data_IF_255881199233
#
_entry.id   IF_255881199233
#
_cell.length_a   1.000
_cell.length_b   1.000
_cell.length_c   1.000
_cell.angle_alpha   90.00
_cell.angle_beta   90.00
_cell.angle_gamma   90.00
#
_symmetry.space_group_name_H-M   'P 1'
#
loop_
_entity.id
_entity.type
_entity.pdbx_description
1 polymer ?
#
# COMPACT_ATOMS: atom_id res chain seq x y z
N UNK A 1 -0.47 12.75 -20.47
CA UNK A 1 -1.15 11.95 -20.68
C UNK A 1 -1.57 11.06 -19.56
N UNK A 2 -3.01 11.71 -18.91
CA UNK A 2 -3.46 10.80 -17.57
C UNK A 2 -4.45 10.49 -17.93
N UNK A 3 -4.20 9.60 -19.23
CA UNK A 3 -5.54 8.55 -19.67
C UNK A 3 -4.73 7.28 -19.04
N UNK A 4 -3.61 7.12 -18.54
CA UNK A 4 -2.91 6.20 -18.14
C UNK A 4 -2.57 5.77 -16.02
N UNK A 5 -3.41 7.02 -15.57
CA UNK A 5 -3.39 7.13 -14.32
C UNK A 5 -4.56 6.41 -13.27
N UNK A 6 -5.70 6.20 -14.46
CA UNK A 6 -6.68 5.37 -13.67
C UNK A 6 -7.31 4.37 -14.81
N UNK A 7 -6.93 3.14 -15.06
CA UNK A 7 -7.35 2.68 -15.99
C UNK A 7 -8.65 1.40 -15.72
N UNK A 8 -8.69 1.59 -14.30
CA UNK A 8 -9.82 1.02 -13.86
C UNK A 8 -10.50 1.56 -12.84
N UNK A 9 -11.90 1.16 -12.69
CA UNK A 9 -13.08 2.28 -11.74
C UNK A 9 -12.65 1.21 -10.30
N UNK A 10 -12.58 2.76 -9.43
CA UNK A 10 -12.62 1.76 -8.07
C UNK A 10 -13.79 0.45 -7.62
N UNK A 11 -12.65 -0.11 -7.15
CA UNK A 11 -13.40 -1.54 -6.57
C UNK A 11 -13.86 -2.55 -8.15
N UNK A 12 -13.24 -1.96 -9.37
CA UNK A 12 -13.34 -3.14 -10.35
C UNK A 12 -12.06 -3.68 -10.61
N UNK A 13 -12.33 -5.20 -10.61
CA UNK A 13 -11.46 -6.38 -10.83
C UNK A 13 -11.35 -6.59 -12.24
N UNK A 14 -11.43 -5.76 -13.20
CA UNK A 14 -11.47 -6.22 -14.60
C UNK A 14 -9.67 -5.92 -14.61
N UNK A 15 -9.15 -5.26 -13.98
CA UNK A 15 -7.45 -5.15 -14.20
C UNK A 15 -7.10 -5.91 -13.33
N UNK A 16 -6.87 -7.12 -12.85
CA UNK A 16 -6.49 -7.85 -11.31
C UNK A 16 -5.87 -9.14 -12.24
N UNK A 17 -4.79 -9.59 -12.12
CA UNK A 17 -4.33 -10.93 -12.48
C UNK A 17 -5.26 -12.22 -11.59
N UNK A 18 -5.86 -12.68 -12.02
CA UNK A 18 -6.05 -13.72 -10.76
C UNK A 18 -6.82 -13.84 -9.54
N UNK A 19 -7.56 -12.33 -9.47
CA UNK A 19 -7.99 -11.99 -8.30
C UNK A 19 -8.91 -12.93 -7.08
N UNK A 20 -8.60 -12.15 -5.94
CA UNK A 20 -9.29 -12.86 -5.02
C UNK A 20 -11.16 -12.61 -5.26
N UNK A 21 -11.48 -12.76 -4.20
CA UNK A 21 -12.85 -12.21 -4.04
C UNK A 21 -12.61 -10.81 -4.05
N UNK A 22 -13.82 -10.05 -4.31
CA UNK A 22 -13.76 -8.45 -4.60
C UNK A 22 -13.65 -7.93 -2.77
N UNK A 23 -14.38 -8.72 -1.97
CA UNK A 23 -14.73 -8.55 -0.24
C UNK A 23 -12.92 -8.49 -0.34
N UNK A 24 -11.89 -9.94 -0.21
CA UNK A 24 -10.79 -9.68 -0.16
C UNK A 24 -10.01 -8.92 -0.65
N UNK A 25 -10.14 -8.22 -1.94
CA UNK A 25 -9.63 -7.21 -2.50
C UNK A 25 -9.32 -6.14 -1.59
N UNK A 26 -10.59 -5.67 -1.31
CA UNK A 26 -11.08 -4.41 -0.87
C UNK A 26 -10.60 -4.64 1.08
N UNK A 27 -10.64 -5.66 1.21
CA UNK A 27 -9.33 -5.82 2.66
C UNK A 27 -8.01 -5.78 2.67
N UNK A 28 -7.29 -6.66 1.44
CA UNK A 28 -5.69 -6.27 0.97
C UNK A 28 -5.45 -4.31 0.67
N UNK A 29 -6.91 -4.39 0.16
CA UNK A 29 -6.46 -2.36 -0.44
C UNK A 29 -6.71 -1.51 1.07
N UNK A 30 -7.46 -2.09 2.05
CA UNK A 30 -7.50 -1.26 2.68
C UNK A 30 -5.82 -1.31 3.77
N UNK A 31 -5.60 -2.19 3.77
CA UNK A 31 -4.02 -2.09 4.47
C UNK A 31 -3.17 -1.82 3.67
N UNK A 32 -2.73 -1.69 2.33
CA UNK A 32 -2.32 -1.11 1.05
C UNK A 32 -2.19 0.00 1.57
N UNK A 33 -3.52 0.69 1.54
CA UNK A 33 -3.54 2.29 2.09
C UNK A 33 -3.07 2.53 3.55
N UNK A 34 -3.24 1.68 4.23
CA UNK A 34 -2.83 1.95 5.72
C UNK A 34 -0.67 1.83 5.21
N UNK A 35 -0.12 1.20 4.89
CA UNK A 35 1.36 0.78 4.53
C UNK A 35 1.42 2.01 3.89
N UNK A 36 0.84 2.97 3.15
CA UNK A 36 1.34 3.79 2.00
C UNK A 36 1.25 5.73 2.35
N UNK A 37 0.37 5.85 3.82
CA UNK A 37 -0.12 6.61 3.79
C UNK A 37 0.29 7.44 5.85
N UNK A 38 1.32 8.13 5.77
CA UNK A 38 1.38 8.78 7.11
C UNK A 38 -0.39 9.39 7.25
N UNK A 39 -0.74 9.48 8.89
CA UNK A 39 -1.91 10.15 9.28
C UNK A 39 -2.23 11.37 8.84
N UNK A 40 -2.55 12.13 7.93
CA UNK A 40 -2.95 12.86 7.13
C UNK A 40 -4.30 12.81 6.60
N UNK A 41 -5.35 13.40 7.69
CA UNK A 41 -6.74 13.36 7.58
C UNK A 41 -6.90 14.18 6.03
N UNK A 42 -7.02 13.45 4.85
CA UNK A 42 -7.58 13.82 3.80
C UNK A 42 -8.73 12.92 3.72
N UNK A 43 -10.15 13.16 3.59
CA UNK A 43 -11.27 12.85 2.80
C UNK A 43 -10.68 12.79 0.89
N UNK A 44 -10.48 11.38 0.92
CA UNK A 44 -9.82 10.97 -0.16
C UNK A 44 -10.95 10.95 -1.01
N UNK A 45 -11.08 12.46 -1.80
CA UNK A 45 -11.86 12.26 -3.14
C UNK A 45 -12.17 10.57 -3.70
N UNK A 46 -13.07 10.63 -4.69
CA UNK A 46 -13.28 9.53 -5.34
C UNK A 46 -12.22 9.27 -6.17
N UNK A 47 -11.77 10.36 -6.63
CA UNK A 47 -10.68 10.37 -7.47
C UNK A 47 -9.67 9.76 -7.09
N UNK A 48 -8.62 10.65 -5.83
CA UNK A 48 -8.07 9.62 -5.00
C UNK A 48 -7.66 8.25 -4.56
N UNK A 49 -8.79 7.51 -3.72
CA UNK A 49 -9.32 6.03 -3.93
C UNK A 49 -9.46 5.55 -5.06
N UNK A 50 -9.50 5.92 -6.20
CA UNK A 50 -9.59 5.35 -7.74
C UNK A 50 -7.93 5.20 -8.10
N UNK A 51 -7.41 6.44 -7.72
CA UNK A 51 -5.79 6.17 -7.92
C UNK A 51 -4.59 5.56 -7.28
N UNK A 52 -5.32 5.26 -6.26
CA UNK A 52 -5.12 4.14 -5.60
C UNK A 52 -5.12 2.65 -5.44
N UNK A 53 -6.19 2.87 -5.69
CA UNK A 53 -7.03 1.33 -6.39
C UNK A 53 -6.25 1.19 -7.58
N UNK A 54 -6.17 1.48 -8.20
CA UNK A 54 -5.11 1.42 -9.60
C UNK A 54 -3.97 1.00 -9.20
N UNK A 55 -3.30 1.67 -8.52
CA UNK A 55 -1.95 1.72 -7.93
C UNK A 55 -1.70 0.26 -7.04
N UNK A 56 -2.77 0.03 -6.50
CA UNK A 56 -3.04 -1.02 -5.82
C UNK A 56 -3.08 -2.54 -6.91
N UNK A 57 -3.77 -2.44 -7.85
CA UNK A 57 -4.04 -3.67 -9.02
C UNK A 57 -2.49 -3.65 -9.82
N UNK A 58 -2.33 -2.83 -9.90
CA UNK A 58 -0.60 -3.11 -10.48
C UNK A 58 0.52 -3.09 -9.61
N UNK A 59 0.54 -3.49 -8.29
CA UNK A 59 1.06 -4.23 -7.47
C UNK A 59 0.70 -5.37 -7.22
N UNK A 60 -0.29 -5.58 -7.07
CA UNK A 60 -0.55 -7.39 -6.82
C UNK A 60 -0.50 -7.89 -8.31
N UNK A 61 -0.40 -6.89 -9.70
CA UNK A 61 -0.39 -8.12 -10.82
C UNK A 61 1.24 -8.21 -10.67
N UNK A 62 2.12 -7.22 -10.36
CA UNK A 62 3.75 -7.15 -10.21
C UNK A 62 4.15 -8.20 -9.57
N UNK A 63 3.42 -8.47 -8.30
CA UNK A 63 3.86 -9.46 -7.05
C UNK A 63 3.72 -11.06 -7.93
N UNK A 64 2.66 -11.25 -8.68
CA UNK A 64 2.10 -12.67 -9.31
C UNK A 64 2.95 -12.52 -10.80
N UNK A 65 3.34 -11.20 -11.23
CA UNK A 65 4.51 -11.85 -12.08
C UNK A 65 5.64 -12.20 -11.91
N UNK A 66 6.28 -11.74 -10.93
CA UNK A 66 7.40 -11.67 -10.02
C UNK A 66 7.15 -13.44 -9.62
N UNK A 67 6.16 -13.90 -9.35
CA UNK A 67 6.30 -15.11 -8.59
C UNK A 67 5.93 -15.54 -7.18
N UNK A 68 5.79 -14.10 -6.79
CA UNK A 68 5.39 -13.37 -5.48
C UNK A 68 3.99 -13.43 -4.69
N UNK A 69 3.89 -14.02 -3.29
CA UNK A 69 3.14 -13.42 -2.69
C UNK A 69 2.25 -12.55 -2.46
N UNK A 70 1.63 -11.64 -3.12
CA UNK A 70 0.86 -9.98 -2.64
C UNK A 70 0.70 -9.92 -1.53
N UNK A 71 0.37 -11.09 -0.31
CA UNK A 71 0.17 -11.06 1.24
C UNK A 71 1.24 -11.28 1.88
N UNK A 72 2.40 -11.96 1.44
CA UNK A 72 3.56 -12.22 2.21
C UNK A 72 4.10 -10.57 1.70
N UNK A 73 4.05 -10.05 1.08
CA UNK A 73 4.68 -8.52 0.32
C UNK A 73 4.18 -7.58 1.66
N UNK A 74 3.10 -7.72 1.38
CA UNK A 74 2.22 -6.60 2.02
C UNK A 74 2.48 -6.60 4.00
N UNK A 75 2.54 -8.24 4.59
CA UNK A 75 2.94 -8.69 5.61
C UNK A 75 4.43 -7.76 6.02
N UNK A 76 5.41 -7.87 4.94
CA UNK A 76 6.81 -7.60 5.29
C UNK A 76 6.81 -6.20 5.57
N UNK A 77 6.03 -5.32 4.75
CA UNK A 77 5.77 -3.79 4.76
C UNK A 77 5.15 -3.28 6.11
N UNK A 78 4.08 -4.00 6.53
CA UNK A 78 3.43 -3.74 7.49
C UNK A 78 3.98 -4.21 8.38
N UNK A 79 4.94 -5.03 8.71
CA UNK A 79 5.72 -5.21 9.91
C UNK A 79 7.48 -3.68 9.71
N UNK A 80 7.65 -3.67 8.62
CA UNK A 80 8.81 -2.50 8.14
C UNK A 80 8.05 -1.41 9.02
N UNK A 81 6.87 -0.79 9.06
CA UNK A 81 6.23 0.32 8.77
C UNK A 81 6.27 0.32 10.45
N UNK A 82 5.65 -0.84 11.20
CA UNK A 82 5.70 -1.20 13.12
C UNK A 82 7.38 -0.76 13.02
N UNK A 83 7.71 -1.34 12.75
CA UNK A 83 9.48 -1.10 13.58
C UNK A 83 9.93 -0.10 13.06
N UNK A 84 9.66 0.61 12.36
CA UNK A 84 10.22 2.15 12.11
C UNK A 84 9.28 3.23 12.39
N UNK A 85 8.09 3.01 13.62
CA UNK A 85 7.96 4.75 14.24
C UNK A 85 8.65 5.43 14.31
N UNK A 86 8.32 6.89 14.27
CA UNK A 86 9.21 7.60 14.18
C UNK A 86 9.43 7.94 15.94
N UNK A 87 9.59 6.92 16.89
CA UNK A 87 9.70 7.09 18.15
C UNK A 87 10.94 6.56 18.10
N UNK A 88 10.56 5.48 17.92
CA UNK A 88 11.90 4.22 17.79
C UNK A 88 13.49 4.91 16.95
N UNK A 89 13.07 5.02 15.60
CA UNK A 89 13.70 6.16 14.97
C UNK A 89 14.46 7.56 15.61
N UNK A 90 13.46 8.32 16.40
CA UNK A 90 14.24 9.04 17.20
C UNK A 90 14.62 8.47 18.57
N UNK A 91 14.64 7.75 18.80
CA UNK A 91 15.57 7.53 19.88
C UNK A 91 16.24 6.39 19.51
N UNK A 92 16.71 5.86 18.42
CA UNK A 92 17.98 5.35 17.77
C UNK A 92 19.03 6.35 17.42
N UNK A 93 18.41 7.64 16.78
CA UNK A 93 19.22 8.95 16.79
C UNK A 93 19.68 9.74 17.41
N UNK A 94 18.78 9.59 18.84
CA UNK A 94 19.40 10.21 20.29
C UNK A 94 20.47 9.29 20.67
N UNK A 95 20.07 7.92 20.77
CA UNK A 95 21.47 7.15 21.08
C UNK A 95 22.61 6.96 20.59
N UNK A 96 22.72 7.29 19.66
CA UNK A 96 24.05 7.65 18.32
C UNK A 96 24.10 8.83 18.99
N UNK A 97 23.56 10.03 19.16
CA UNK A 97 24.02 11.47 18.91
C UNK A 97 24.92 11.42 20.44
N UNK A 98 24.21 10.78 21.60
CA UNK A 98 24.70 10.57 23.25
C UNK A 98 26.38 9.73 22.97
N UNK A 99 26.54 9.15 22.17
CA UNK A 99 27.86 8.28 21.83
C UNK A 99 28.82 8.95 21.04
N UNK A 100 28.96 10.65 20.84
CA UNK A 100 29.86 11.41 19.99
C UNK A 100 30.61 12.40 21.10
#
# INVERSE_FOLDING_TARGET
>A
MEGDLKPWELYSLVGAEKPETLDAMKGFFTRYRAIRGKATNFAYTHDALQRLWCSFIRRWNAARREGLSFTSWLEDREGNRSNHTIGELRERVCQLAQHE
#
